data_IF_186617815624
#
_entry.id   IF_186617815624
#
_cell.length_a   1.000
_cell.length_b   1.000
_cell.length_c   1.000
_cell.angle_alpha   90.00
_cell.angle_beta   90.00
_cell.angle_gamma   90.00
#
_symmetry.space_group_name_H-M   'P 1'
#
loop_
_entity.id
_entity.type
_entity.pdbx_description
1 polymer ?
#
# COMPACT_ATOMS: atom_id res chain seq x y z
N UNK A 1 18.89 0.63 -15.76
CA UNK A 1 17.78 0.34 -17.03
C UNK A 1 16.55 1.24 -16.27
N UNK A 2 16.46 2.04 -17.22
CA UNK A 2 15.63 3.32 -17.13
C UNK A 2 14.10 2.97 -17.98
N UNK A 3 12.63 2.62 -17.15
CA UNK A 3 11.68 1.76 -17.65
C UNK A 3 11.63 3.48 -18.14
N UNK A 4 10.53 3.01 -19.75
CA UNK A 4 9.97 4.36 -20.20
C UNK A 4 9.12 4.78 -19.82
N UNK A 5 9.22 6.44 -19.52
CA UNK A 5 7.76 7.34 -18.34
C UNK A 5 6.29 6.94 -19.42
N UNK A 6 5.54 6.10 -19.11
CA UNK A 6 4.53 6.69 -19.13
C UNK A 6 3.37 5.98 -18.29
N UNK A 7 4.22 5.86 -16.86
CA UNK A 7 3.34 4.72 -15.75
C UNK A 7 3.08 6.18 -14.59
N UNK A 8 2.96 7.39 -15.16
CA UNK A 8 2.70 8.53 -14.02
C UNK A 8 1.25 8.50 -13.16
N UNK A 9 0.98 8.31 -12.05
CA UNK A 9 -0.28 8.74 -11.69
C UNK A 9 -0.70 10.49 -12.15
N UNK A 10 -1.97 10.56 -12.73
CA UNK A 10 -2.96 11.51 -13.44
C UNK A 10 -3.41 12.00 -12.33
N UNK A 11 -3.79 13.28 -12.39
CA UNK A 11 -5.06 13.44 -11.38
C UNK A 11 -5.56 14.96 -12.21
N UNK A 12 -6.92 14.69 -12.59
CA UNK A 12 -7.69 15.60 -13.13
C UNK A 12 -8.74 16.38 -11.97
N UNK A 13 -8.87 17.02 -11.66
CA UNK A 13 -9.45 18.17 -11.28
C UNK A 13 -10.42 19.01 -11.50
N UNK A 14 -11.51 18.55 -11.37
CA UNK A 14 -12.77 19.11 -12.46
C UNK A 14 -13.67 19.96 -11.20
N UNK A 15 -13.50 19.75 -9.76
CA UNK A 15 -13.96 20.46 -8.70
C UNK A 15 -13.79 21.74 -8.75
N UNK A 16 -14.50 22.58 -7.88
CA UNK A 16 -14.06 24.41 -8.45
C UNK A 16 -13.42 24.53 -6.88
N UNK A 17 -13.05 23.46 -5.77
CA UNK A 17 -10.98 23.47 -5.00
C UNK A 17 -10.13 23.57 -5.52
N UNK A 18 -9.31 24.16 -5.08
CA UNK A 18 -7.95 23.44 -5.27
C UNK A 18 -7.93 22.05 -4.00
N UNK A 19 -6.99 20.95 -4.72
CA UNK A 19 -6.47 19.75 -4.02
C UNK A 19 -5.40 19.54 -3.84
N UNK A 20 -4.55 18.94 -2.38
CA UNK A 20 -3.65 18.29 -2.06
C UNK A 20 -3.08 17.26 -2.32
N UNK A 21 -1.73 17.57 -3.61
CA UNK A 21 -1.46 15.84 -3.93
C UNK A 21 0.24 15.89 -3.58
N UNK A 22 0.94 14.71 -3.53
CA UNK A 22 1.57 13.96 -3.27
C UNK A 22 2.40 13.29 -4.06
N UNK A 23 4.04 13.72 -4.74
CA UNK A 23 4.84 12.78 -5.16
C UNK A 23 6.35 12.50 -4.51
N UNK A 24 6.76 11.21 -4.84
CA UNK A 24 7.90 11.22 -4.10
C UNK A 24 9.16 11.80 -4.24
N UNK A 25 9.18 12.90 -5.16
CA UNK A 25 10.19 13.69 -6.02
C UNK A 25 9.68 15.24 -5.32
N UNK A 26 8.86 15.92 -5.49
CA UNK A 26 8.45 16.95 -5.22
C UNK A 26 7.68 17.37 -3.51
N UNK A 27 7.13 16.11 -3.33
CA UNK A 27 6.58 15.92 -1.80
C UNK A 27 5.36 16.75 -1.95
N UNK A 28 4.50 17.73 -1.24
CA UNK A 28 2.75 18.08 -0.88
C UNK A 28 2.99 19.20 -1.80
N UNK A 29 1.85 19.40 -2.58
CA UNK A 29 1.76 20.26 -3.23
C UNK A 29 0.45 20.67 -3.86
N UNK A 30 -0.20 22.08 -4.15
CA UNK A 30 -1.66 21.79 -4.61
C UNK A 30 -1.89 22.09 -5.84
N UNK A 31 -2.62 21.23 -6.40
CA UNK A 31 -3.41 20.91 -8.12
C UNK A 31 -4.51 22.18 -7.85
N UNK A 32 -4.64 22.83 -8.24
CA UNK A 32 -5.75 24.41 -8.68
C UNK A 32 -6.80 23.47 -9.21
N UNK A 33 -7.98 24.22 -8.96
CA UNK A 33 -9.60 24.05 -9.66
C UNK A 33 -9.53 23.60 -11.08
N UNK A 34 -10.33 23.18 -11.29
CA UNK A 34 -10.46 22.62 -12.86
C UNK A 34 -9.06 22.49 -13.99
N UNK A 35 -8.30 21.96 -13.00
CA UNK A 35 -6.67 21.53 -14.16
C UNK A 35 -6.14 20.03 -13.72
N UNK A 36 -5.55 19.97 -14.59
CA UNK A 36 -4.87 18.67 -14.60
C UNK A 36 -3.28 18.31 -14.27
N UNK A 37 -2.45 17.13 -13.72
CA UNK A 37 -1.37 17.16 -13.33
C UNK A 37 -0.33 17.44 -14.56
N UNK A 38 0.27 18.03 -14.27
CA UNK A 38 1.81 17.97 -15.41
C UNK A 38 1.97 16.37 -16.03
N UNK A 39 2.26 16.66 -17.00
CA UNK A 39 2.96 15.21 -17.58
C UNK A 39 4.21 14.63 -17.07
N UNK A 40 4.77 15.67 -16.56
CA UNK A 40 6.68 15.34 -15.75
C UNK A 40 6.11 14.83 -14.09
N UNK A 41 5.44 14.64 -13.49
CA UNK A 41 4.56 14.57 -12.12
C UNK A 41 4.16 13.06 -11.91
N UNK A 42 4.61 12.55 -11.26
CA UNK A 42 3.86 10.87 -11.35
C UNK A 42 3.42 11.36 -9.85
N UNK A 43 2.24 11.45 -9.44
CA UNK A 43 1.27 12.17 -8.37
C UNK A 43 1.17 10.58 -7.95
N UNK A 44 1.56 9.96 -6.50
CA UNK A 44 1.08 8.82 -5.74
C UNK A 44 -0.10 9.23 -4.70
N UNK A 45 -0.50 10.04 -4.54
CA UNK A 45 -1.42 10.67 -3.59
C UNK A 45 -2.13 11.75 -3.69
N UNK A 46 -3.46 11.82 -3.46
CA UNK A 46 -4.41 12.92 -3.57
C UNK A 46 -5.26 12.61 -2.69
N UNK A 47 -5.43 14.08 -1.83
CA UNK A 47 -5.75 14.11 -0.51
C UNK A 47 -7.76 14.34 -0.55
N UNK A 48 -8.42 13.84 0.29
CA UNK A 48 -9.73 13.77 0.07
C UNK A 48 -10.25 14.38 1.35
N UNK A 49 -10.61 15.56 1.31
CA UNK A 49 -11.40 16.57 2.21
C UNK A 49 -12.66 15.75 2.67
N UNK A 50 -13.63 15.50 2.45
CA UNK A 50 -14.43 14.49 2.30
C UNK A 50 -14.30 13.64 3.38
N UNK A 51 -12.95 12.97 3.10
CA UNK A 51 -12.55 11.66 4.26
C UNK A 51 -11.80 11.76 4.59
N UNK A 52 -10.82 13.02 4.70
CA UNK A 52 -9.87 13.12 5.65
C UNK A 52 -8.67 12.25 5.64
N UNK A 53 -8.57 11.92 4.22
CA UNK A 53 -7.71 11.06 4.18
C UNK A 53 -7.46 11.06 2.93
N UNK A 54 -5.52 10.32 2.58
CA UNK A 54 -5.06 10.56 1.32
C UNK A 54 -5.40 8.93 0.73
N UNK A 55 -5.78 9.25 -0.81
CA UNK A 55 -6.16 8.15 -1.49
C UNK A 55 -4.89 8.04 -2.53
N UNK A 56 -4.68 6.55 -2.34
CA UNK A 56 -3.05 6.39 -2.94
C UNK A 56 -3.49 6.12 -4.68
N UNK A 57 -2.99 6.44 -5.17
CA UNK A 57 -3.20 6.20 -6.70
C UNK A 57 -1.68 5.29 -7.57
N UNK A 58 -2.01 4.65 -8.06
CA UNK A 58 -1.00 3.70 -9.01
C UNK A 58 -0.85 4.16 -10.46
N UNK A 59 -1.06 3.70 -11.33
CA UNK A 59 -0.38 3.69 -12.41
C UNK A 59 -1.65 4.30 -13.63
N UNK A 60 -2.64 4.75 -12.55
CA UNK A 60 -4.07 4.93 -13.49
C UNK A 60 -4.32 6.69 -13.16
N UNK A 61 -4.94 7.18 -14.55
CA UNK A 61 -5.75 8.66 -13.89
C UNK A 61 -6.42 8.51 -13.33
N UNK A 62 -6.73 9.44 -11.85
CA UNK A 62 -8.19 9.82 -11.00
C UNK A 62 -8.30 10.93 -11.54
N UNK A 63 -9.58 11.39 -11.49
CA UNK A 63 -10.44 12.17 -11.79
C UNK A 63 -11.21 12.51 -10.31
N UNK A 64 -11.31 13.85 -9.99
CA UNK A 64 -12.47 14.25 -9.32
C UNK A 64 -13.58 15.31 -9.93
N UNK A 65 -14.63 14.65 -9.44
CA UNK A 65 -15.41 15.22 -10.11
C UNK A 65 -16.14 16.51 -9.12
N UNK A 66 -16.79 17.24 -9.52
CA UNK A 66 -17.25 18.92 -9.89
C UNK A 66 -18.00 18.60 -8.29
N UNK A 67 -18.40 17.96 -7.51
CA UNK A 67 -18.64 17.74 -6.33
C UNK A 67 -17.59 17.33 -5.15
N UNK A 68 -16.09 17.22 -6.33
CA UNK A 68 -14.91 16.83 -5.15
C UNK A 68 -14.98 14.91 -4.93
N UNK A 69 -15.93 14.27 -5.75
CA UNK A 69 -15.41 12.73 -5.51
C UNK A 69 -14.52 12.53 -5.90
N UNK A 70 -13.99 10.67 -5.36
CA UNK A 70 -12.53 10.39 -6.11
C UNK A 70 -13.11 9.19 -6.05
N UNK A 71 -13.11 8.15 -7.44
CA UNK A 71 -13.71 7.44 -7.73
C UNK A 71 -12.76 6.07 -8.22
N UNK A 72 -11.47 6.64 -7.97
CA UNK A 72 -10.61 5.63 -8.21
C UNK A 72 -9.45 5.81 -7.94
N UNK A 73 -9.27 5.46 -6.53
CA UNK A 73 -8.49 5.65 -5.47
C UNK A 73 -7.81 3.44 -5.24
N UNK A 74 -6.77 3.58 -5.32
CA UNK A 74 -6.37 2.11 -4.83
C UNK A 74 -6.42 1.78 -3.73
N UNK A 75 -6.46 2.76 -2.58
CA UNK A 75 -6.57 3.02 -0.96
C UNK A 75 -6.71 4.11 -0.63
N UNK A 76 -7.36 3.66 0.66
CA UNK A 76 -6.84 5.40 1.50
C UNK A 76 -5.83 5.16 2.87
N UNK A 77 -5.15 5.72 2.57
CA UNK A 77 -4.56 5.82 3.41
C UNK A 77 -4.49 7.25 4.81
N UNK A 78 -3.42 6.83 5.83
CA UNK A 78 -3.89 8.28 7.00
C UNK A 78 -2.83 9.26 6.50
N UNK A 79 -1.19 9.35 6.10
CA UNK A 79 -0.42 10.02 5.42
C UNK A 79 -0.27 10.03 4.29
N UNK A 80 0.48 11.03 3.76
CA UNK A 80 1.20 11.26 1.85
C UNK A 80 2.04 10.13 2.21
N UNK A 81 2.58 9.62 0.90
CA UNK A 81 3.27 8.24 0.96
C UNK A 81 3.24 6.90 2.14
N UNK A 82 2.51 6.97 2.52
CA UNK A 82 2.18 5.50 2.75
C UNK A 82 1.95 4.53 1.52
N UNK A 83 2.12 3.46 1.80
CA UNK A 83 2.30 2.03 1.33
C UNK A 83 0.39 1.63 1.71
N UNK A 84 -0.64 1.56 0.33
CA UNK A 84 -1.53 0.58 1.26
C UNK A 84 -1.38 -0.80 2.11
N UNK A 85 -1.93 -0.48 2.50
CA UNK A 85 -2.11 -1.70 3.46
C UNK A 85 -2.06 -2.51 3.30
N UNK A 86 -0.85 -3.77 2.29
CA UNK A 86 -1.24 -5.10 2.36
C UNK A 86 -0.44 -6.22 3.01
N UNK A 87 -1.97 -5.99 4.21
CA UNK A 87 -1.66 -7.13 5.79
C UNK A 87 -1.96 -8.07 4.44
N UNK A 88 -0.96 -9.22 4.14
CA UNK A 88 -1.50 -10.44 4.30
C UNK A 88 -2.52 -10.36 5.78
N UNK A 89 -3.31 -11.61 5.49
CA UNK A 89 -4.23 -11.77 7.00
C UNK A 89 -3.53 -12.68 7.05
N UNK A 90 -2.33 -12.22 8.33
CA UNK A 90 -2.08 -13.69 9.16
C UNK A 90 -2.61 -13.25 10.25
N UNK A 91 -3.73 -14.36 10.26
CA UNK A 91 -4.28 -14.35 11.40
C UNK A 91 -3.56 -14.48 12.46
N UNK A 92 -3.64 -14.25 13.16
CA UNK A 92 -2.48 -14.61 14.61
C UNK A 92 -2.94 -16.27 14.82
N UNK A 93 -2.49 -16.93 14.76
CA UNK A 93 -2.32 -18.07 15.14
C UNK A 93 -1.83 -17.96 16.51
N UNK A 94 -2.53 -17.48 17.73
CA UNK A 94 -2.05 -17.90 18.76
C UNK A 94 -1.60 -18.84 19.03
N UNK A 95 -0.45 -19.20 19.22
CA UNK A 95 1.16 -19.78 19.78
C UNK A 95 -0.10 -20.62 21.33
N UNK A 96 -0.83 -21.71 20.97
CA UNK A 96 -0.83 -22.84 22.28
C UNK A 96 0.63 -23.27 22.34
N UNK A 97 1.23 -23.65 23.03
CA UNK A 97 2.08 -23.89 23.83
C UNK A 97 1.94 -25.41 22.71
N UNK A 98 2.74 -25.88 22.38
CA UNK A 98 2.41 -27.57 21.52
C UNK A 98 2.89 -28.16 22.85
N UNK A 99 2.53 -29.11 23.20
CA UNK A 99 2.90 -29.82 24.04
C UNK A 99 4.02 -30.55 23.91
N UNK A 100 4.78 -30.85 25.51
CA UNK A 100 6.12 -31.24 25.64
C UNK A 100 6.05 -32.62 24.93
N UNK A 101 6.92 -33.21 24.17
CA UNK A 101 7.19 -34.32 23.70
C UNK A 101 7.91 -35.06 24.43
N UNK A 102 7.76 -35.60 25.27
CA UNK A 102 8.45 -36.61 26.54
C UNK A 102 9.43 -37.32 25.73
N UNK A 103 10.72 -37.38 26.33
CA UNK A 103 12.27 -38.16 25.52
C UNK A 103 11.69 -39.54 25.55
N UNK A 104 11.90 -40.16 24.50
CA UNK A 104 11.60 -41.74 24.41
C UNK A 104 12.65 -41.97 24.69
N UNK A 105 12.93 -43.47 25.96
CA UNK A 105 14.12 -43.86 26.39
C UNK A 105 15.29 -44.46 25.31
N UNK A 106 16.38 -44.44 25.47
CA UNK A 106 17.15 -45.23 24.62
C UNK A 106 17.52 -46.28 25.16
N UNK A 107 17.05 -47.31 23.74
CA UNK A 107 16.90 -48.97 23.76
C UNK A 107 18.74 -49.16 24.42
N UNK A 108 18.57 -50.55 25.44
CA UNK A 108 19.66 -50.86 25.81
C UNK A 108 20.66 -52.12 24.51
N UNK A 109 22.27 -52.00 24.78
CA UNK A 109 22.61 -52.70 23.64
C UNK A 109 23.00 -54.16 23.71
N UNK A 110 22.95 -55.18 23.04
CA UNK A 110 22.91 -56.66 22.52
C UNK A 110 23.93 -57.42 22.62
N UNK A 111 24.64 -57.95 23.46
CA UNK A 111 26.07 -58.45 23.60
C UNK A 111 26.24 -59.22 22.01
N UNK A 112 27.00 -59.21 21.56
CA UNK A 112 27.74 -60.32 20.28
C UNK A 112 27.82 -61.33 21.04
N UNK A 113 27.20 -62.68 20.50
CA UNK A 113 28.01 -64.19 20.65
C UNK A 113 28.56 -65.10 19.23
N UNK A 114 29.69 -65.20 19.56
CA UNK A 114 30.00 -65.87 18.37
C UNK A 114 29.67 -67.36 18.55
N UNK A 115 29.41 -67.90 17.55
CA UNK A 115 30.62 -69.43 16.83
C UNK A 115 30.23 -69.69 15.57
#
# INVERSE_FOLDING_TARGET
MYWPWPLNGKVVNQSRLPVAVWDGEHGIYTLPAHSFSPKVLDIDHLYSSQNNRWCKIGLLKVQIDSKGNINQCECWVDNAGDACNSSPIIAEIKSSQAPKVAQAAQPASIPASSN
#
